data_IF_977412131186
#
_entry.id   IF_977412131186
#
_cell.length_a   1.000
_cell.length_b   1.000
_cell.length_c   1.000
_cell.angle_alpha   90.00
_cell.angle_beta   90.00
_cell.angle_gamma   90.00
#
_symmetry.space_group_name_H-M   'P 1'
#
loop_
_entity.id
_entity.type
_entity.pdbx_description
1 polymer ?
#
# COMPACT_ATOMS: atom_id res chain seq x y z
N UNK A 1 -12.43 1.87 -41.19
CA UNK A 1 -12.39 3.15 -40.41
C UNK A 1 -12.21 2.35 -39.40
N UNK A 2 -10.38 1.88 -38.88
CA UNK A 2 -10.57 1.48 -37.75
C UNK A 2 -10.62 2.27 -36.33
N UNK A 3 -11.39 1.79 -35.48
CA UNK A 3 -12.17 2.70 -34.27
C UNK A 3 -10.62 2.86 -33.67
N UNK A 4 -10.10 3.36 -33.25
CA UNK A 4 -8.79 3.67 -32.32
C UNK A 4 -9.31 3.71 -30.70
N UNK A 5 -9.01 2.51 -30.12
CA UNK A 5 -9.38 2.35 -28.71
C UNK A 5 -8.37 2.81 -28.38
N UNK A 6 -8.71 3.58 -27.54
CA UNK A 6 -7.57 4.31 -26.23
C UNK A 6 -6.60 3.98 -25.08
N UNK A 7 -5.60 3.68 -25.50
CA UNK A 7 -4.48 2.90 -24.44
C UNK A 7 -5.29 3.34 -22.84
N UNK A 8 -6.00 4.14 -22.61
CA UNK A 8 -6.81 3.90 -21.24
C UNK A 8 -7.95 2.89 -21.42
N UNK A 9 -8.82 2.85 -22.06
CA UNK A 9 -9.78 1.74 -22.69
C UNK A 9 -9.04 0.50 -22.24
N UNK A 10 -8.31 0.24 -23.58
CA UNK A 10 -7.43 -0.98 -22.96
C UNK A 10 -6.99 -1.62 -21.96
N UNK A 11 -6.35 -0.34 -21.34
CA UNK A 11 -5.80 -0.66 -20.16
C UNK A 11 -6.92 -0.96 -18.98
N UNK A 12 -7.73 -0.15 -19.16
CA UNK A 12 -9.24 -0.68 -18.36
C UNK A 12 -9.88 -1.79 -18.46
N UNK A 13 -10.07 -2.69 -19.71
CA UNK A 13 -10.36 -3.65 -20.03
C UNK A 13 -9.61 -4.95 -19.35
N UNK A 14 -8.10 -4.32 -19.32
CA UNK A 14 -6.93 -5.83 -19.09
C UNK A 14 -6.95 -5.64 -17.46
N UNK A 15 -7.56 -4.48 -16.62
CA UNK A 15 -7.88 -4.49 -15.32
C UNK A 15 -9.18 -5.23 -15.16
N UNK A 16 -10.37 -4.61 -15.69
CA UNK A 16 -11.80 -5.83 -15.40
C UNK A 16 -11.37 -6.80 -15.37
N UNK A 17 -10.79 -7.53 -16.37
CA UNK A 17 -10.44 -8.94 -16.60
C UNK A 17 -9.57 -9.66 -15.59
N UNK A 18 -9.40 -9.23 -14.76
CA UNK A 18 -8.21 -9.63 -13.64
C UNK A 18 -9.18 -10.11 -12.31
N UNK A 19 -10.25 -8.82 -12.43
CA UNK A 19 -11.28 -8.98 -11.31
C UNK A 19 -12.24 -9.73 -11.30
N UNK A 20 -12.98 -10.40 -12.49
CA UNK A 20 -13.79 -10.92 -12.79
C UNK A 20 -13.64 -12.53 -13.51
N UNK A 21 -14.00 -13.23 -12.38
CA UNK A 21 -13.15 -15.13 -13.12
C UNK A 21 -14.80 -15.37 -14.14
N UNK A 22 -14.82 -14.36 -15.19
CA UNK A 22 -15.37 -14.83 -16.11
C UNK A 22 -13.86 -15.61 -16.95
N UNK A 23 -14.30 -16.46 -18.24
CA UNK A 23 -13.53 -16.93 -18.74
C UNK A 23 -13.10 -15.71 -20.16
N UNK A 24 -12.69 -14.78 -20.05
CA UNK A 24 -12.17 -13.66 -20.70
C UNK A 24 -11.62 -14.55 -21.54
N UNK A 25 -11.06 -14.37 -22.82
CA UNK A 25 -10.53 -15.11 -24.19
C UNK A 25 -9.39 -15.07 -23.87
N UNK A 26 -8.09 -15.66 -23.80
CA UNK A 26 -6.94 -15.62 -24.10
C UNK A 26 -6.26 -14.28 -24.90
N UNK A 27 -5.86 -13.28 -23.47
CA UNK A 27 -5.85 -11.59 -24.14
C UNK A 27 -3.85 -11.99 -24.13
N UNK A 28 -3.34 -12.36 -24.89
CA UNK A 28 -2.12 -12.62 -25.23
C UNK A 28 -1.64 -11.43 -26.03
N UNK A 29 -0.77 -10.05 -24.69
CA UNK A 29 -0.51 -8.85 -25.12
C UNK A 29 0.86 -9.18 -26.00
N UNK A 30 1.15 -10.67 -26.24
CA UNK A 30 2.77 -10.72 -26.78
C UNK A 30 2.28 -11.63 -27.93
N UNK A 31 2.09 -11.41 -29.18
CA UNK A 31 1.86 -12.92 -30.18
C UNK A 31 2.54 -14.26 -30.30
N UNK A 32 1.69 -15.40 -29.13
CA UNK A 32 2.16 -16.76 -29.45
C UNK A 32 2.48 -16.82 -27.80
N UNK A 33 2.15 -16.27 -26.49
CA UNK A 33 2.09 -16.00 -25.50
C UNK A 33 0.88 -17.35 -24.79
N UNK A 34 0.87 -18.61 -24.03
CA UNK A 34 -0.16 -18.82 -23.37
C UNK A 34 -0.26 -18.41 -22.15
N UNK A 35 -1.98 -18.25 -22.09
CA UNK A 35 -2.34 -17.34 -20.69
C UNK A 35 -1.78 -18.61 -19.36
N UNK A 36 -0.93 -18.05 -18.42
CA UNK A 36 -0.87 -19.07 -17.43
C UNK A 36 -2.05 -18.82 -16.81
N UNK A 37 -2.57 -19.49 -16.03
CA UNK A 37 -3.93 -20.39 -15.49
C UNK A 37 -2.58 -20.62 -14.05
N UNK A 38 -3.08 -19.80 -13.61
CA UNK A 38 -2.41 -20.21 -11.89
C UNK A 38 -3.78 -21.12 -11.23
N UNK A 39 -3.41 -21.13 -10.53
CA UNK A 39 -4.69 -22.08 -9.48
C UNK A 39 -4.37 -21.49 -8.30
N UNK A 40 -5.26 -20.32 -7.86
CA UNK A 40 -4.96 -19.81 -6.69
C UNK A 40 -5.21 -20.40 -5.31
N UNK A 41 -4.68 -20.86 -4.24
CA UNK A 41 -5.65 -20.68 -2.90
C UNK A 41 -6.05 -19.71 -2.51
N UNK A 42 -7.32 -19.77 -2.36
CA UNK A 42 -8.40 -18.36 -1.55
C UNK A 42 -7.78 -17.94 -0.48
N UNK A 43 -6.82 -18.30 0.69
CA UNK A 43 -5.99 -18.42 2.01
C UNK A 43 -4.47 -18.90 1.88
N UNK A 44 -4.05 -18.08 2.53
CA UNK A 44 -2.96 -17.97 2.91
C UNK A 44 -2.31 -17.99 4.25
N UNK A 45 -1.17 -18.10 4.42
CA UNK A 45 -0.32 -18.85 6.10
C UNK A 45 0.13 -16.61 5.91
N UNK A 46 -0.54 -15.77 6.73
CA UNK A 46 0.04 -14.28 6.79
C UNK A 46 1.42 -13.98 7.36
N UNK A 47 1.90 -14.91 8.32
CA UNK A 47 3.21 -14.90 9.03
C UNK A 47 4.22 -14.81 8.01
N UNK A 48 4.33 -16.06 6.93
CA UNK A 48 5.15 -16.04 5.93
C UNK A 48 4.96 -15.14 5.31
N UNK A 49 4.38 -14.08 5.02
CA UNK A 49 4.66 -12.70 4.31
C UNK A 49 5.85 -11.50 5.16
N UNK A 50 6.36 -12.14 6.82
CA UNK A 50 6.56 -11.07 7.00
C UNK A 50 7.84 -11.88 7.59
N UNK A 51 9.18 -11.33 7.18
CA UNK A 51 10.68 -11.97 6.98
C UNK A 51 11.03 -11.50 8.93
N UNK A 52 10.24 -11.43 9.72
CA UNK A 52 10.81 -11.04 10.94
C UNK A 52 9.70 -11.67 12.03
N UNK A 53 10.13 -11.60 13.51
CA UNK A 53 10.00 -12.46 14.16
C UNK A 53 8.59 -10.91 14.67
N UNK A 54 7.66 -11.57 15.09
CA UNK A 54 6.48 -10.43 15.41
C UNK A 54 6.46 -10.08 16.94
N UNK A 55 6.86 -9.26 17.10
CA UNK A 55 6.37 -8.78 19.04
C UNK A 55 5.48 -9.34 19.26
N UNK A 56 5.31 -9.28 20.71
CA UNK A 56 3.91 -9.80 21.70
C UNK A 56 3.32 -9.01 21.21
N UNK A 57 1.50 -8.73 21.32
CA UNK A 57 0.58 -7.89 20.91
C UNK A 57 0.56 -6.72 21.48
N UNK A 58 1.00 -6.41 22.66
CA UNK A 58 1.03 -5.31 23.30
C UNK A 58 1.89 -4.45 22.88
N UNK A 59 2.96 -4.89 22.58
CA UNK A 59 4.10 -4.05 21.66
C UNK A 59 3.62 -3.54 20.68
N UNK A 60 3.17 -4.58 19.53
CA UNK A 60 1.95 -4.06 18.18
C UNK A 60 1.26 -3.13 18.24
N UNK A 61 0.44 -3.46 19.80
CA UNK A 61 -0.69 -2.02 20.15
C UNK A 61 -0.16 -1.02 20.06
N UNK A 62 1.38 -0.92 21.15
CA UNK A 62 1.72 0.81 20.88
C UNK A 62 2.59 0.89 20.01
N UNK A 63 3.22 0.28 19.00
CA UNK A 63 3.77 0.58 17.70
C UNK A 63 2.38 1.10 16.88
N UNK A 64 0.84 0.99 16.85
CA UNK A 64 0.29 1.49 15.93
C UNK A 64 -0.45 2.48 16.77
N UNK A 65 -0.52 2.62 17.89
CA UNK A 65 -0.87 4.20 19.29
C UNK A 65 0.48 5.40 18.20
N UNK A 66 1.69 5.04 18.33
CA UNK A 66 2.69 5.59 18.11
C UNK A 66 2.24 6.04 16.78
N UNK A 67 1.70 5.32 15.83
CA UNK A 67 1.79 5.82 14.80
C UNK A 67 0.91 6.28 14.03
N UNK A 68 -0.76 5.90 14.76
CA UNK A 68 -2.26 6.98 14.65
C UNK A 68 -1.50 8.47 15.50
N UNK A 69 -0.66 8.43 16.79
CA UNK A 69 -0.46 10.12 16.81
C UNK A 69 0.48 10.54 15.97
N UNK A 70 1.78 10.00 15.54
CA UNK A 70 2.43 10.97 15.19
C UNK A 70 2.62 11.17 13.22
N UNK A 71 1.50 9.95 12.81
CA UNK A 71 1.50 10.03 11.12
C UNK A 71 -0.30 10.33 10.76
N UNK A 72 -0.79 9.25 11.28
CA UNK A 72 -2.23 9.15 10.67
C UNK A 72 -2.78 10.61 10.63
N UNK A 73 -3.03 11.56 11.47
CA UNK A 73 -3.76 12.93 12.10
C UNK A 73 -3.20 14.16 10.70
N UNK A 74 -1.68 13.94 9.76
CA UNK A 74 -1.59 14.62 8.55
C UNK A 74 -1.80 13.56 7.22
N UNK A 75 -1.46 12.77 7.19
CA UNK A 75 -1.82 11.47 6.21
C UNK A 75 -3.64 11.15 6.22
N UNK A 76 -3.73 11.26 6.74
CA UNK A 76 -5.29 10.81 6.97
C UNK A 76 -5.95 9.32 6.25
N UNK A 77 -4.79 8.58 5.85
CA UNK A 77 -4.78 7.77 4.86
C UNK A 77 -5.67 6.47 5.32
N UNK A 78 -5.71 6.16 6.73
CA UNK A 78 -6.47 4.81 7.12
C UNK A 78 -7.38 5.67 8.02
N UNK A 79 -8.47 4.90 8.35
CA UNK A 79 -9.49 4.70 9.48
C UNK A 79 -9.11 4.06 10.42
N UNK A 80 -8.38 4.68 11.65
CA UNK A 80 -7.97 3.85 12.39
C UNK A 80 -9.17 2.78 13.48
N UNK A 81 -10.50 2.96 13.81
CA UNK A 81 -10.74 1.68 14.22
C UNK A 81 -11.06 0.61 13.36
N UNK A 82 -11.35 0.80 11.92
CA UNK A 82 -11.64 -0.33 10.83
C UNK A 82 -10.19 -1.10 11.06
N UNK A 83 -9.04 -0.29 11.04
CA UNK A 83 -7.35 -0.84 10.61
C UNK A 83 -7.40 -1.87 11.80
N UNK A 84 -7.32 -1.16 13.51
CA UNK A 84 -7.50 -1.98 14.31
C UNK A 84 -8.38 -3.30 14.98
N UNK A 85 -9.37 -2.94 14.35
CA UNK A 85 -10.80 -4.48 14.38
C UNK A 85 -10.73 -5.14 12.98
N UNK A 86 -10.22 -4.73 11.95
CA UNK A 86 -9.08 -6.24 11.14
C UNK A 86 -7.58 -6.01 11.24
N UNK A 87 -7.05 -5.75 11.92
CA UNK A 87 -5.80 -6.14 12.56
C UNK A 87 -5.75 -7.23 13.44
N UNK A 88 -6.88 -7.16 14.43
CA UNK A 88 -7.20 -7.95 15.43
C UNK A 88 -7.46 -9.25 15.31
N UNK A 89 -8.17 -9.08 13.69
CA UNK A 89 -8.82 -10.60 13.47
C UNK A 89 -8.00 -11.36 12.85
N UNK A 90 -6.93 -10.32 11.69
CA UNK A 90 -5.83 -10.91 11.24
C UNK A 90 -4.88 -11.79 12.16
N UNK A 91 -4.29 -11.06 13.33
CA UNK A 91 -3.67 -11.31 14.14
C UNK A 91 -3.88 -13.02 14.98
N UNK A 92 -5.40 -13.06 15.02
CA UNK A 92 -6.03 -14.52 15.96
C UNK A 92 -6.36 -15.21 14.69
N UNK A 93 -6.07 -15.59 13.65
CA UNK A 93 -5.78 -16.27 12.79
C UNK A 93 -4.49 -16.80 12.07
N UNK A 94 -4.62 -18.18 11.80
CA UNK A 94 -3.03 -18.59 10.99
C UNK A 94 -3.36 -18.16 9.85
N UNK A 95 -4.39 -18.42 9.50
CA UNK A 95 -4.60 -18.14 7.93
C UNK A 95 -5.92 -17.48 7.40
N UNK A 96 -5.70 -16.38 6.46
CA UNK A 96 -6.15 -15.43 5.81
C UNK A 96 -6.68 -15.54 4.46
N UNK A 97 -7.72 -15.00 3.81
CA UNK A 97 -7.73 -14.50 2.90
C UNK A 97 -7.20 -13.35 1.85
N UNK A 98 -6.72 -14.59 0.76
CA UNK A 98 -5.88 -13.36 0.03
C UNK A 98 -6.27 -12.31 -0.32
N UNK A 99 -7.14 -11.47 -0.50
CA UNK A 99 -7.95 -10.40 0.10
C UNK A 99 -6.97 -9.48 0.79
N UNK A 100 -6.62 -10.06 2.14
CA UNK A 100 -6.30 -8.94 2.80
C UNK A 100 -4.65 -9.14 2.60
N UNK A 101 -3.72 -9.78 1.72
CA UNK A 101 -2.47 -9.68 1.63
C UNK A 101 -1.79 -8.38 1.51
N UNK A 102 -2.22 -7.30 0.85
CA UNK A 102 -1.75 -6.14 0.62
C UNK A 102 -1.97 -5.59 2.09
N UNK A 103 -3.34 -5.54 3.00
CA UNK A 103 -3.33 -5.55 4.27
C UNK A 103 -2.52 -5.77 5.55
N UNK A 104 -1.26 -7.19 5.03
CA UNK A 104 -0.64 -7.45 6.16
C UNK A 104 1.07 -6.47 5.69
N UNK A 105 1.01 -5.92 4.97
CA UNK A 105 1.84 -5.29 4.29
C UNK A 105 1.69 -3.87 4.92
N UNK A 106 0.55 -3.31 4.80
CA UNK A 106 -0.02 -2.42 5.25
C UNK A 106 0.12 -2.50 6.81
N UNK A 107 -0.46 -3.20 7.61
CA UNK A 107 0.13 -3.52 9.40
C UNK A 107 1.35 -3.45 9.53
N UNK A 108 2.47 -4.32 8.90
CA UNK A 108 4.07 -3.89 8.69
C UNK A 108 3.95 -2.67 8.82
N UNK A 109 3.95 -1.99 7.64
CA UNK A 109 4.32 -0.29 7.98
C UNK A 109 4.05 0.30 8.58
N UNK A 110 2.34 0.29 9.29
CA UNK A 110 1.97 0.95 10.52
C UNK A 110 2.79 0.79 11.22
N UNK A 111 3.27 -0.38 11.98
CA UNK A 111 4.12 -0.95 12.92
C UNK A 111 5.30 -0.17 12.74
N UNK A 112 6.23 -0.50 11.71
CA UNK A 112 7.41 0.12 11.55
C UNK A 112 7.67 1.66 11.17
N UNK A 113 6.32 2.18 10.93
CA UNK A 113 6.45 3.76 10.91
C UNK A 113 6.52 3.92 12.58
N UNK A 114 5.29 3.89 13.46
CA UNK A 114 5.06 3.63 14.90
C UNK A 114 6.78 3.41 15.54
N UNK A 115 7.35 2.16 15.38
CA UNK A 115 8.61 2.22 15.88
C UNK A 115 9.54 3.05 15.67
N UNK A 116 9.59 3.34 14.20
CA UNK A 116 10.62 4.63 14.06
C UNK A 116 10.22 5.97 14.82
N UNK A 117 9.01 6.40 14.86
CA UNK A 117 8.73 7.61 15.23
C UNK A 117 8.82 7.23 17.03
N UNK A 118 8.65 5.71 17.77
CA UNK A 118 8.89 6.08 19.09
C UNK A 118 10.63 6.34 19.24
N UNK A 119 11.29 5.60 18.62
CA UNK A 119 12.91 5.53 18.57
C UNK A 119 13.47 6.68 18.60
N UNK A 120 12.54 8.07 17.53
CA UNK A 120 12.87 9.04 17.31
C UNK A 120 12.00 9.79 18.64
N UNK A 121 11.62 9.43 19.27
CA UNK A 121 11.04 10.41 20.52
C UNK A 121 11.78 10.47 21.59
N UNK A 122 12.61 11.48 22.15
CA UNK A 122 13.80 11.35 22.98
C UNK A 122 12.94 11.01 24.42
N UNK A 123 11.53 11.26 24.55
CA UNK A 123 10.63 10.54 25.90
C UNK A 123 10.84 9.22 26.16
N UNK A 124 10.93 8.48 24.98
CA UNK A 124 10.56 7.30 24.91
C UNK A 124 12.14 6.45 24.52
N UNK A 125 12.97 6.85 24.14
CA UNK A 125 13.89 6.27 23.80
C UNK A 125 15.08 4.92 24.45
N UNK A 126 14.60 5.25 26.47
CA UNK A 126 15.16 4.49 27.22
C UNK A 126 14.87 3.33 27.72
N UNK A 127 13.48 2.63 27.26
CA UNK A 127 12.82 1.67 27.88
C UNK A 127 12.05 0.45 26.66
N UNK A 128 12.19 0.80 25.50
CA UNK A 128 11.63 0.32 24.17
C UNK A 128 11.47 -1.31 24.63
N UNK A 129 10.17 -1.91 24.01
CA UNK A 129 10.01 -3.20 23.83
C UNK A 129 10.38 -3.84 22.50
N UNK A 130 11.37 -3.22 21.94
CA UNK A 130 11.16 -3.24 20.39
C UNK A 130 12.57 -2.76 20.26
N UNK A 131 13.92 -3.56 19.85
CA UNK A 131 14.97 -3.17 19.29
C UNK A 131 15.08 -2.17 17.74
N UNK A 132 15.72 -1.56 17.88
CA UNK A 132 15.82 -1.17 16.91
C UNK A 132 15.86 -1.54 15.19
N UNK A 133 16.56 -2.39 15.16
CA UNK A 133 16.96 -3.75 14.42
C UNK A 133 15.35 -3.78 13.83
N UNK A 134 14.57 -3.64 14.34
CA UNK A 134 12.90 -3.92 14.28
C UNK A 134 12.42 -3.14 12.75
N UNK A 135 12.47 -1.96 13.03
CA UNK A 135 12.65 -1.10 12.07
C UNK A 135 13.06 -1.79 10.46
N UNK A 136 14.00 -1.32 11.02
CA UNK A 136 14.67 -1.62 9.35
C UNK A 136 14.26 -3.26 8.50
N UNK A 137 13.92 -4.39 9.73
CA UNK A 137 13.43 -5.37 9.17
C UNK A 137 11.99 -5.41 9.02
N UNK A 138 10.91 -4.73 9.23
CA UNK A 138 9.58 -3.82 8.92
C UNK A 138 9.91 -3.05 7.68
N UNK A 139 10.59 -2.42 7.13
CA UNK A 139 10.43 -2.12 6.36
C UNK A 139 10.98 -2.57 5.06
N UNK A 140 12.04 -3.60 5.71
CA UNK A 140 12.53 -4.66 4.23
C UNK A 140 11.68 -5.25 3.51
N UNK A 141 10.32 -5.81 4.79
CA UNK A 141 9.21 -6.23 4.08
C UNK A 141 8.66 -5.68 2.58
N UNK A 142 8.26 -4.32 2.85
CA UNK A 142 7.92 -3.35 1.64
C UNK A 142 8.92 -3.54 0.79
N UNK A 143 10.21 -3.12 0.66
CA UNK A 143 11.32 -3.16 0.01
C UNK A 143 10.83 -4.89 -1.20
N UNK A 144 10.72 -5.82 -0.45
CA UNK A 144 11.13 -6.55 -1.54
C UNK A 144 9.54 -7.08 -1.92
N UNK A 145 8.64 -6.79 -0.92
CA UNK A 145 7.18 -6.50 -1.24
C UNK A 145 6.10 -6.26 -2.32
N UNK A 146 6.74 -5.02 -2.52
CA UNK A 146 6.32 -3.72 -3.43
C UNK A 146 5.79 -3.80 -4.63
N UNK A 147 6.40 -4.54 -5.39
CA UNK A 147 6.13 -4.59 -7.03
C UNK A 147 4.94 -5.58 -7.37
N UNK A 148 4.83 -6.64 -5.97
CA UNK A 148 3.80 -7.43 -6.23
C UNK A 148 2.11 -6.68 -5.56
N UNK A 149 2.79 -5.82 -4.38
CA UNK A 149 1.25 -4.87 -4.20
C UNK A 149 1.50 -4.53 -5.21
N UNK A 150 2.52 -3.82 -6.03
CA UNK A 150 1.51 -2.68 -7.09
C UNK A 150 1.03 -3.85 -7.74
N UNK A 151 1.51 -4.78 -8.46
CA UNK A 151 0.89 -5.85 -9.10
C UNK A 151 -0.69 -6.17 -9.39
N UNK A 152 -1.14 -6.10 -7.83
CA UNK A 152 -2.71 -6.29 -7.13
C UNK A 152 -3.39 -4.88 -6.82
N UNK A 153 -3.78 -4.21 -6.92
CA UNK A 153 -3.79 -2.53 -6.65
C UNK A 153 -5.40 -3.05 -6.00
N UNK A 154 -5.05 -2.40 -5.05
CA UNK A 154 -6.42 -2.37 -3.58
C UNK A 154 -6.26 -1.08 -2.79
N UNK A 155 -7.12 -0.58 -2.12
CA UNK A 155 -7.01 0.50 -1.23
C UNK A 155 -5.78 0.15 -0.76
N UNK A 156 -5.36 -0.66 0.12
CA UNK A 156 -4.52 -0.68 0.88
C UNK A 156 -2.73 -0.77 -0.06
N UNK A 157 -2.86 -0.71 -1.25
CA UNK A 157 -1.93 -0.53 -1.91
C UNK A 157 -1.54 1.02 -2.32
N UNK A 158 -2.62 1.60 -2.55
CA UNK A 158 -2.59 3.25 -2.50
C UNK A 158 -2.08 3.96 -0.90
N UNK A 159 -2.84 3.52 -0.06
CA UNK A 159 -2.48 3.93 1.10
C UNK A 159 -1.30 3.57 1.98
N UNK A 160 -0.17 2.42 1.27
CA UNK A 160 1.20 1.92 1.38
C UNK A 160 2.03 2.95 0.54
N UNK A 161 1.51 2.99 -0.67
CA UNK A 161 2.72 3.66 -1.47
C UNK A 161 2.53 5.42 -1.34
N UNK A 162 1.41 5.56 -0.47
CA UNK A 162 1.03 7.17 -0.08
C UNK A 162 2.46 7.68 1.23
N UNK A 163 2.27 6.16 2.47
CA UNK A 163 3.04 6.27 3.21
C UNK A 163 4.05 6.42 3.14
N UNK A 164 4.66 5.11 2.66
CA UNK A 164 6.02 4.71 2.30
C UNK A 164 6.96 6.04 1.50
N UNK A 165 5.95 5.79 -0.14
CA UNK A 165 6.72 7.17 -0.64
C UNK A 165 7.03 8.07 0.19
N UNK A 166 5.92 8.51 0.77
CA UNK A 166 6.55 10.20 1.99
C UNK A 166 7.41 9.85 2.98
N UNK A 167 7.82 8.91 3.51
CA UNK A 167 8.50 8.56 4.42
C UNK A 167 10.23 8.57 3.38
N UNK A 168 9.80 8.18 2.38
CA UNK A 168 11.18 8.06 1.47
C UNK A 168 11.67 9.49 1.21
N UNK A 169 10.65 9.93 0.76
CA UNK A 169 10.99 11.50 0.37
C UNK A 169 11.51 12.13 1.69
N UNK A 170 10.96 12.42 3.13
CA UNK A 170 11.28 12.93 4.04
C UNK A 170 12.33 12.41 4.73
N UNK A 171 13.28 11.49 4.20
CA UNK A 171 14.54 10.79 5.05
C UNK A 171 15.03 10.89 3.76
N UNK A 172 15.34 11.81 2.69
CA UNK A 172 16.58 12.21 2.00
C UNK A 172 16.40 11.53 0.49
N UNK A 173 15.41 10.37 0.28
CA UNK A 173 15.49 9.84 -0.76
C UNK A 173 14.06 9.52 -1.84
N UNK A 174 14.13 11.53 -1.98
CA UNK A 174 12.92 12.17 -2.89
C UNK A 174 12.90 11.15 -3.96
N UNK A 175 14.05 11.26 -5.05
CA UNK A 175 13.65 10.55 -6.38
C UNK A 175 12.93 8.89 -6.04
N UNK A 176 12.89 8.15 -4.99
CA UNK A 176 12.43 6.85 -4.79
C UNK A 176 10.90 7.48 -4.32
N UNK A 177 10.93 8.04 -3.16
CA UNK A 177 9.52 8.85 -2.58
C UNK A 177 8.96 9.10 -4.19
N UNK A 178 8.74 9.76 -4.95
CA UNK A 178 8.14 10.73 -5.96
C UNK A 178 7.82 9.52 -7.02
N UNK A 179 8.41 8.63 -7.38
CA UNK A 179 8.43 7.02 -8.07
C UNK A 179 7.29 6.37 -7.02
N UNK A 180 7.55 6.08 -5.89
CA UNK A 180 6.37 5.34 -5.37
C UNK A 180 4.80 6.20 -5.25
N UNK A 181 4.78 7.94 -5.15
CA UNK A 181 3.99 8.02 -4.99
C UNK A 181 3.39 8.58 -6.50
N UNK A 182 3.94 8.47 -7.48
CA UNK A 182 3.54 8.15 -8.80
C UNK A 182 2.81 6.61 -8.82
N UNK A 183 3.35 5.60 -8.70
CA UNK A 183 2.89 4.93 -8.79
C UNK A 183 1.22 4.33 -7.62
N UNK A 184 0.83 5.52 -6.70
CA UNK A 184 0.35 5.21 -5.76
C UNK A 184 -1.06 6.09 -6.96
N UNK A 185 -1.02 7.29 -8.13
CA UNK A 185 -1.89 7.71 -8.77
C UNK A 185 -2.38 6.84 -9.40
N UNK A 186 -1.13 5.97 -10.36
CA UNK A 186 -2.20 4.51 -11.40
C UNK A 186 -2.59 3.48 -10.61
N UNK A 187 -2.48 3.54 -9.39
CA UNK A 187 -3.07 2.39 -8.44
C UNK A 187 -4.60 2.84 -8.05
N UNK A 188 -4.48 4.07 -7.84
CA UNK A 188 -5.80 4.44 -7.57
C UNK A 188 -6.76 4.95 -8.92
N UNK A 189 -6.07 5.32 -9.89
CA UNK A 189 -6.83 5.31 -11.17
C UNK A 189 -7.05 3.80 -11.71
N UNK A 190 -6.73 2.65 -11.14
CA UNK A 190 -6.97 1.61 -11.74
C UNK A 190 -8.02 1.04 -11.00
N UNK A 191 -8.05 1.04 -9.40
CA UNK A 191 -9.43 0.88 -8.62
C UNK A 191 -10.35 1.33 -8.58
N UNK A 192 -10.31 2.74 -9.77
CA UNK A 192 -11.63 3.66 -9.69
C UNK A 192 -11.90 5.46 -8.77
N UNK A 193 -10.68 4.96 -7.78
CA UNK A 193 -10.90 6.13 -6.62
C UNK A 193 -11.41 7.47 -7.35
N UNK A 194 -10.92 8.01 -8.23
CA UNK A 194 -11.00 9.19 -9.17
C UNK A 194 -12.23 9.16 -9.88
N UNK A 195 -13.29 8.06 -9.77
CA UNK A 195 -14.41 8.23 -10.24
C UNK A 195 -15.66 7.90 -8.80
N UNK A 196 -15.23 7.66 -7.93
CA UNK A 196 -16.14 7.82 -6.96
C UNK A 196 -16.63 9.21 -6.47
N UNK A 197 -18.14 9.04 -6.42
CA UNK A 197 -18.10 10.03 -5.96
C UNK A 197 -18.67 10.70 -4.65
N UNK A 198 -18.38 11.64 -4.58
CA UNK A 198 -17.95 11.80 -2.91
C UNK A 198 -19.64 11.70 -2.02
N UNK A 199 -20.75 10.78 -2.67
CA UNK A 199 -22.13 10.48 -1.86
C UNK A 199 -21.78 8.91 -1.88
N UNK A 200 -20.71 7.84 -2.21
CA UNK A 200 -21.02 6.40 -2.74
C UNK A 200 -19.60 6.23 -2.35
N UNK A 201 -18.49 6.69 -1.77
CA UNK A 201 -16.96 7.18 -1.29
C UNK A 201 -16.95 6.40 0.20
N UNK A 202 -15.99 5.63 0.82
CA UNK A 202 -15.43 5.71 2.22
C UNK A 202 -14.98 7.18 2.17
N UNK A 203 -15.17 7.93 3.41
CA UNK A 203 -14.81 9.11 3.72
C UNK A 203 -13.25 8.39 3.92
N UNK A 204 -12.83 6.98 3.86
CA UNK A 204 -11.08 6.69 3.86
C UNK A 204 -10.48 7.27 2.19
N UNK A 205 -11.49 6.54 1.35
CA UNK A 205 -11.40 6.43 -0.20
C UNK A 205 -11.07 7.56 -0.59
N UNK A 206 -11.91 8.88 -0.24
CA UNK A 206 -11.70 9.93 -0.77
C UNK A 206 -10.73 10.93 -0.11
N UNK A 207 -10.13 10.60 1.26
CA UNK A 207 -8.85 11.43 1.48
C UNK A 207 -7.59 10.43 0.90
N UNK A 208 -7.92 9.29 0.63
CA UNK A 208 -6.65 8.88 -0.29
C UNK A 208 -6.72 9.22 -1.22
N UNK A 209 -7.27 9.39 -1.87
CA UNK A 209 -7.69 9.81 -3.50
C UNK A 209 -7.19 11.37 -3.52
N UNK A 210 -7.48 12.55 -2.70
CA UNK A 210 -6.92 14.31 -1.99
C UNK A 210 -5.67 13.75 -1.94
N UNK A 211 -5.19 12.96 -1.17
CA UNK A 211 -3.79 12.67 -0.61
C UNK A 211 -2.64 12.51 -1.42
N UNK A 212 -3.11 11.51 -2.82
CA UNK A 212 -2.92 11.59 -4.02
C UNK A 212 -2.23 12.39 -4.85
N UNK A 213 -3.46 13.03 -5.19
CA UNK A 213 -3.83 14.43 -6.12
C UNK A 213 -2.84 15.06 -5.30
N UNK A 214 -2.86 15.35 -4.24
CA UNK A 214 -1.84 16.88 -3.80
C UNK A 214 -0.53 16.00 -3.94
N UNK A 215 -0.04 15.04 -3.39
CA UNK A 215 1.24 14.51 -3.89
C UNK A 215 1.77 14.76 -5.27
N UNK A 216 1.20 14.26 -6.29
CA UNK A 216 1.25 14.71 -7.69
C UNK A 216 1.53 15.80 -7.69
N UNK A 217 0.36 16.84 -7.67
CA UNK A 217 0.90 17.88 -8.09
C UNK A 217 1.60 19.28 -7.33
N UNK A 218 2.71 18.55 -6.38
CA UNK A 218 3.44 18.94 -5.79
C UNK A 218 4.95 18.45 -5.54
N UNK A 219 5.04 17.42 -6.79
CA UNK A 219 6.12 17.38 -7.50
C UNK A 219 6.61 18.17 -8.03
N UNK A 220 7.74 19.59 -7.60
CA UNK A 220 7.96 20.23 -8.39
C UNK A 220 8.54 19.84 -9.75
N UNK A 221 7.88 21.26 -10.68
CA UNK A 221 8.28 21.57 -12.36
C UNK A 221 9.88 21.57 -12.37
N UNK A 222 10.96 21.79 -11.27
CA UNK A 222 12.38 22.10 -11.48
C UNK A 222 13.27 20.95 -12.03
N UNK A 223 12.97 19.72 -12.78
CA UNK A 223 13.63 19.45 -13.69
C UNK A 223 13.42 19.41 -14.68
N UNK A 224 13.39 20.63 -15.49
CA UNK A 224 12.83 20.92 -17.27
C UNK A 224 13.33 21.90 -17.37
N UNK A 225 14.50 23.01 -16.70
CA UNK A 225 15.65 24.17 -16.70
C UNK A 225 16.12 24.03 -15.94
N UNK A 226 17.31 23.50 -15.94
CA UNK A 226 19.38 24.27 -16.52
C UNK A 226 19.57 22.69 -17.09
N UNK A 227 20.15 23.02 -18.47
CA UNK A 227 20.71 22.63 -19.38
C UNK A 227 20.25 21.39 -20.09
#
# INVERSE_FOLDING_TARGET
MLEESSVVDIGKVLLDCDQVAHPCGSFDAIPGSLAFRMEHSTTFRWRDELSYVLPPPEALDMLSDSYFNSVNWFMLAIDEPKFRARSTRVLANEYVSTADRNFIFLMSLVWGLGAHYLWTSPATSSNMPVPTSLIAEMMKVLDVAYLRITASPTLETVQIAILWGSFHLFNGLPYLGFTIIGSAVRCAQAIGLHRQQRTSSTEESCLVWWAVEIGDKFVPDHASSVC
#
